data_IF_880810882798
#
_entry.id   IF_880810882798
#
_cell.length_a   1.000
_cell.length_b   1.000
_cell.length_c   1.000
_cell.angle_alpha   90.00
_cell.angle_beta   90.00
_cell.angle_gamma   90.00
#
_symmetry.space_group_name_H-M   'P 1'
#
loop_
_entity.id
_entity.type
_entity.pdbx_description
1 polymer ?
#
# COMPACT_ATOMS: atom_id res chain seq x y z
N UNK A 1 -3.98 17.95 -5.29
CA UNK A 1 -4.00 17.12 -4.38
C UNK A 1 -3.08 16.29 -4.21
N UNK A 2 -2.29 15.86 -3.30
CA UNK A 2 -1.01 14.97 -3.44
C UNK A 2 -1.74 13.48 -2.97
N UNK A 3 -1.14 12.87 -3.38
CA UNK A 3 -1.41 11.64 -3.97
C UNK A 3 -0.54 10.71 -3.17
N UNK A 4 -0.61 10.06 -2.40
CA UNK A 4 0.53 9.17 -1.20
C UNK A 4 -0.45 7.61 -1.35
N UNK A 5 1.26 6.64 -1.73
CA UNK A 5 0.88 4.99 -1.55
C UNK A 5 0.55 4.46 -0.32
N UNK A 6 -0.78 3.74 0.12
CA UNK A 6 -0.71 3.14 1.24
C UNK A 6 -0.59 1.14 1.00
N UNK A 7 0.27 0.91 1.61
CA UNK A 7 0.12 -0.74 1.29
C UNK A 7 -0.79 -0.78 2.81
N UNK A 8 -1.51 -1.50 2.86
CA UNK A 8 -2.48 -2.38 3.41
C UNK A 8 -2.49 -3.91 3.91
N UNK A 9 -2.32 -4.42 4.68
CA UNK A 9 -2.26 -5.82 5.08
C UNK A 9 -3.20 -6.29 5.88
N UNK A 10 -4.17 -7.41 6.10
CA UNK A 10 -5.35 -7.69 6.55
C UNK A 10 -5.13 -9.05 7.23
N UNK A 11 -5.82 -9.34 8.49
CA UNK A 11 -5.61 -11.06 8.97
C UNK A 11 -6.51 -11.71 8.65
N UNK A 12 -7.80 -11.25 8.04
CA UNK A 12 -8.81 -12.01 6.66
C UNK A 12 -9.06 -11.53 5.87
N UNK A 13 -9.57 -12.07 4.95
CA UNK A 13 -10.43 -12.06 3.48
C UNK A 13 -11.36 -11.09 4.23
N UNK A 14 -12.74 -11.49 4.93
CA UNK A 14 -13.89 -10.48 5.24
C UNK A 14 -13.40 -9.04 6.01
N UNK A 15 -12.14 -9.40 6.48
CA UNK A 15 -11.62 -7.58 6.91
C UNK A 15 -11.06 -6.84 5.85
N UNK A 16 -10.07 -7.18 4.81
CA UNK A 16 -9.69 -6.79 3.49
C UNK A 16 -10.81 -6.21 2.86
N UNK A 17 -11.81 -7.30 2.59
CA UNK A 17 -13.04 -6.71 1.94
C UNK A 17 -14.10 -5.53 2.76
N UNK A 18 -13.91 -5.13 4.06
CA UNK A 18 -15.19 -4.31 4.75
C UNK A 18 -14.16 -3.45 4.39
N UNK A 19 -12.47 -3.11 4.48
CA UNK A 19 -11.94 -1.92 4.52
C UNK A 19 -12.02 -1.34 2.78
N UNK A 20 -11.64 -2.62 2.02
CA UNK A 20 -11.72 -2.31 -0.01
C UNK A 20 -13.34 -1.63 0.35
N UNK A 21 -14.52 -1.73 0.56
CA UNK A 21 -15.78 -1.56 0.41
C UNK A 21 -15.96 0.48 1.15
N UNK A 22 -15.10 0.20 2.16
CA UNK A 22 -14.74 1.67 2.64
C UNK A 22 -14.07 2.60 1.53
N UNK A 23 -12.76 1.99 1.01
CA UNK A 23 -12.01 2.97 0.12
C UNK A 23 -13.03 3.24 -1.12
N UNK A 24 -13.43 1.83 -1.85
CA UNK A 24 -14.39 1.90 -3.17
C UNK A 24 -15.56 3.27 -2.57
N UNK A 25 -16.40 3.35 -1.78
CA UNK A 25 -17.24 4.64 -1.71
C UNK A 25 -16.64 5.99 -1.70
N UNK A 26 -14.92 6.05 -1.12
CA UNK A 26 -13.97 7.57 -1.37
C UNK A 26 -13.61 7.35 -3.01
N UNK A 27 -13.75 6.01 -3.49
CA UNK A 27 -13.38 6.65 -5.15
C UNK A 27 -14.35 7.75 -5.76
N UNK A 28 -13.71 8.34 -6.64
CA UNK A 28 -14.23 9.43 -7.44
C UNK A 28 -15.26 8.25 -8.54
N UNK A 29 -16.48 8.80 -8.51
CA UNK A 29 -17.39 8.18 -9.84
C UNK A 29 -17.30 8.65 -11.01
N UNK A 30 -15.94 8.09 -11.55
CA UNK A 30 -15.21 8.52 -13.04
C UNK A 30 -15.56 7.14 -13.54
N UNK A 31 -16.24 6.46 -14.84
CA UNK A 31 -16.04 5.52 -15.64
C UNK A 31 -14.64 5.45 -16.27
N UNK A 32 -14.17 3.83 -15.67
CA UNK A 32 -12.88 3.45 -17.23
C UNK A 32 -12.60 3.71 -18.20
N UNK A 33 -12.04 4.74 -18.75
CA UNK A 33 -11.76 4.35 -20.48
C UNK A 33 -11.10 2.83 -20.93
N UNK A 34 -11.46 2.11 -21.13
CA UNK A 34 -10.71 1.15 -21.43
C UNK A 34 -9.79 1.16 -22.27
N UNK A 35 -9.92 1.82 -23.40
CA UNK A 35 -8.85 2.68 -25.00
C UNK A 35 -8.06 3.21 -24.11
N UNK A 36 -8.25 3.83 -23.20
CA UNK A 36 -6.74 4.86 -22.43
C UNK A 36 -6.24 4.17 -21.46
N UNK A 37 -6.59 3.75 -20.14
CA UNK A 37 -6.80 3.28 -19.00
C UNK A 37 -6.26 1.21 -19.12
N UNK A 38 -6.98 0.75 -19.90
CA UNK A 38 -6.99 -0.80 -20.23
C UNK A 38 -8.25 -1.39 -19.45
N UNK A 39 -8.60 -2.34 -19.71
CA UNK A 39 -9.96 -3.49 -19.15
C UNK A 39 -9.31 -3.75 -17.70
N UNK A 40 -10.40 -3.48 -16.96
CA UNK A 40 -9.82 -3.66 -15.42
C UNK A 40 -11.02 -5.12 -15.05
N UNK A 41 -10.65 -6.10 -15.39
CA UNK A 41 -11.00 -7.66 -15.39
C UNK A 41 -11.25 -7.75 -13.85
N UNK A 42 -12.30 -8.71 -13.41
CA UNK A 42 -12.82 -9.22 -12.50
C UNK A 42 -12.10 -11.00 -12.75
N UNK A 43 -11.45 -12.06 -12.62
CA UNK A 43 -10.67 -12.49 -12.89
C UNK A 43 -10.97 -13.99 -11.46
N UNK A 44 -11.52 -15.53 -11.97
CA UNK A 44 -11.72 -16.05 -10.70
C UNK A 44 -10.03 -16.60 -10.58
N UNK A 45 -9.82 -17.79 -10.07
CA UNK A 45 -8.41 -18.83 -9.62
C UNK A 45 -8.13 -19.60 -11.24
N UNK A 46 -8.90 -19.59 -12.22
CA UNK A 46 -8.82 -20.30 -13.20
C UNK A 46 -8.63 -19.52 -14.69
N UNK A 47 -8.23 -18.11 -14.04
CA UNK A 47 -7.83 -17.15 -14.98
C UNK A 47 -9.37 -16.96 -15.99
N UNK A 48 -10.34 -17.11 -15.72
CA UNK A 48 -11.44 -17.13 -16.59
C UNK A 48 -11.96 -15.65 -15.97
N UNK A 49 -11.75 -14.54 -16.97
CA UNK A 49 -13.01 -13.12 -16.61
C UNK A 49 -14.10 -13.87 -16.40
N UNK A 50 -15.03 -13.05 -15.21
CA UNK A 50 -15.99 -12.88 -14.34
C UNK A 50 -16.90 -11.77 -14.95
N UNK A 51 -16.05 -10.53 -14.76
CA UNK A 51 -16.91 -9.33 -14.72
C UNK A 51 -15.78 -8.15 -15.33
N UNK A 52 -16.39 -7.32 -15.08
CA UNK A 52 -15.06 -5.50 -15.09
C UNK A 52 -15.74 -4.84 -14.53
N UNK A 53 -14.85 -4.12 -13.43
CA UNK A 53 -14.70 -2.88 -12.92
C UNK A 53 -15.05 -1.62 -13.43
N UNK A 54 -16.18 -0.84 -13.55
CA UNK A 54 -16.62 0.19 -14.17
C UNK A 54 -16.21 1.28 -13.57
N UNK A 55 -15.50 1.33 -12.82
CA UNK A 55 -14.74 2.39 -11.77
C UNK A 55 -13.60 2.63 -11.99
N UNK A 56 -12.79 3.93 -12.98
CA UNK A 56 -11.66 4.04 -12.21
C UNK A 56 -10.74 3.91 -11.09
N UNK A 57 -10.17 2.53 -11.36
CA UNK A 57 -9.60 2.04 -9.92
C UNK A 57 -8.07 3.04 -10.14
N UNK A 58 -7.70 3.15 -11.38
CA UNK A 58 -6.19 4.35 -10.52
C UNK A 58 -6.66 5.58 -10.24
N UNK A 59 -7.45 6.08 -10.09
CA UNK A 59 -8.30 7.33 -9.35
C UNK A 59 -7.65 7.45 -7.97
N UNK A 60 -6.90 8.96 -7.27
CA UNK A 60 -6.47 8.70 -5.97
C UNK A 60 -7.98 8.66 -5.36
N UNK A 61 -7.99 7.65 -4.17
CA UNK A 61 -9.19 8.31 -3.37
C UNK A 61 -9.59 9.15 -2.04
N UNK A 62 -10.70 9.87 -3.05
CA UNK A 62 -11.15 11.17 -2.12
C UNK A 62 -11.07 11.02 -0.89
N UNK A 63 -9.85 10.64 0.34
CA UNK A 63 -9.84 10.58 1.62
C UNK A 63 -8.08 10.47 2.03
N UNK A 64 -8.00 11.02 3.36
CA UNK A 64 -7.08 11.14 3.90
C UNK A 64 -6.52 10.40 4.46
N UNK A 65 -5.02 10.38 4.86
CA UNK A 65 -4.41 9.46 5.38
C UNK A 65 -5.02 8.95 6.60
N UNK A 66 -5.31 9.76 7.70
CA UNK A 66 -6.06 9.81 9.13
C UNK A 66 -7.48 9.09 9.07
N UNK A 67 -8.29 8.95 7.89
CA UNK A 67 -9.18 8.63 7.79
C UNK A 67 -8.90 6.71 7.50
N UNK A 68 -8.32 6.63 6.27
CA UNK A 68 -7.25 5.35 5.88
C UNK A 68 -6.94 4.58 6.90
N UNK A 69 -5.91 5.27 7.46
CA UNK A 69 -5.41 4.85 8.70
C UNK A 69 -6.57 4.06 10.01
N UNK A 70 -7.74 5.12 10.70
CA UNK A 70 -8.74 4.49 10.99
C UNK A 70 -9.42 3.52 10.57
N UNK A 71 -9.62 3.47 9.55
CA UNK A 71 -10.66 2.35 8.41
C UNK A 71 -9.19 1.06 8.58
N UNK A 72 -8.32 1.07 8.80
CA UNK A 72 -7.30 0.07 8.57
C UNK A 72 -7.08 -0.77 9.96
N UNK A 73 -6.69 0.55 10.60
CA UNK A 73 -6.98 -0.19 11.97
C UNK A 73 -7.97 -0.79 12.93
N UNK A 74 -9.27 -0.48 12.31
CA UNK A 74 -10.91 -1.05 12.68
C UNK A 74 -10.78 -2.38 12.29
N UNK A 75 -10.11 -2.48 10.90
CA UNK A 75 -10.49 -3.97 10.68
C UNK A 75 -9.20 -4.50 11.01
N UNK A 76 -8.15 -4.11 11.51
CA UNK A 76 -7.24 -5.29 12.64
C UNK A 76 -6.16 -4.86 11.92
N UNK A 77 -6.14 -4.49 10.58
CA UNK A 77 -5.01 -4.38 9.71
C UNK A 77 -3.49 -3.46 10.07
N UNK A 78 -2.66 -3.60 9.03
CA UNK A 78 -1.45 -2.92 9.53
C UNK A 78 -1.89 -1.72 8.43
N UNK A 79 -0.78 -0.88 8.40
CA UNK A 79 -0.82 0.42 7.66
C UNK A 79 0.88 0.79 7.31
N UNK A 80 1.00 1.02 6.04
CA UNK A 80 2.26 0.99 5.43
C UNK A 80 2.32 1.91 4.68
N UNK A 81 3.09 3.21 4.77
CA UNK A 81 3.05 4.26 3.56
C UNK A 81 4.62 2.98 3.06
N UNK A 82 3.99 3.37 1.45
CA UNK A 82 4.63 2.65 0.74
C UNK A 82 6.04 3.69 -0.13
N UNK A 83 6.71 2.81 -0.06
CA UNK A 83 8.02 3.30 -0.96
C UNK A 83 8.17 4.65 -0.62
N UNK A 84 8.99 5.05 0.54
CA UNK A 84 9.21 6.32 0.82
C UNK A 84 10.15 6.96 0.90
N UNK A 85 11.18 6.13 -0.16
CA UNK A 85 12.35 6.85 -0.74
C UNK A 85 12.09 7.44 -2.23
N UNK A 86 10.64 6.98 -2.71
CA UNK A 86 10.76 7.49 -3.88
C UNK A 86 10.30 8.93 -4.65
N UNK A 87 10.48 9.40 -5.48
CA UNK A 87 9.95 10.91 -6.11
C UNK A 87 8.47 10.57 -6.46
N UNK A 88 7.71 9.67 -6.32
CA UNK A 88 6.36 9.90 -6.78
C UNK A 88 5.28 9.37 -5.67
N UNK A 89 4.69 9.99 -5.20
CA UNK A 89 3.28 9.02 -4.77
C UNK A 89 3.94 8.63 -3.51
N UNK A 90 5.19 9.38 -2.51
CA UNK A 90 5.63 8.99 -1.24
C UNK A 90 4.75 10.26 -0.69
N UNK A 91 4.84 9.50 0.99
CA UNK A 91 4.70 10.35 1.60
C UNK A 91 5.74 11.58 2.50
N UNK A 92 7.13 10.87 2.07
CA UNK A 92 8.07 12.14 2.43
C UNK A 92 7.71 13.29 1.34
N UNK A 93 7.91 12.56 -0.03
CA UNK A 93 7.89 13.73 -1.28
C UNK A 93 6.75 14.52 -1.36
N UNK A 94 5.89 14.10 -1.35
CA UNK A 94 4.40 14.76 -1.02
C UNK A 94 4.58 15.88 0.41
N UNK A 95 5.08 15.16 1.63
CA UNK A 95 4.32 16.22 2.61
C UNK A 95 5.75 16.94 3.55
N UNK A 96 6.43 15.83 2.95
CA UNK A 96 8.17 16.56 3.68
C UNK A 96 8.61 15.67 4.91
N UNK A 97 7.59 14.82 5.36
CA UNK A 97 7.47 13.75 6.79
C UNK A 97 6.75 13.14 6.56
N UNK A 98 6.92 12.20 7.84
CA UNK A 98 5.93 11.08 8.21
C UNK A 98 5.01 11.52 9.09
N UNK A 99 3.87 12.04 9.13
CA UNK A 99 2.85 12.67 10.00
C UNK A 99 2.86 11.89 11.30
N UNK A 100 3.15 12.69 12.47
CA UNK A 100 3.20 12.40 14.16
C UNK A 100 1.58 12.11 14.68
N UNK A 101 0.89 12.55 13.86
CA UNK A 101 -0.40 12.66 14.52
C UNK A 101 -1.26 11.45 14.20
N UNK A 102 -0.66 10.22 13.47
CA UNK A 102 -1.19 9.23 13.13
C UNK A 102 0.16 7.74 13.64
N UNK A 103 -0.47 7.25 14.21
CA UNK A 103 0.51 5.76 15.00
C UNK A 103 0.64 4.99 14.03
N UNK A 104 1.73 5.57 13.04
CA UNK A 104 2.42 4.86 11.94
C UNK A 104 3.47 3.86 12.25
N UNK A 105 3.58 2.52 12.49
CA UNK A 105 4.56 2.17 12.89
C UNK A 105 5.57 1.33 11.87
N UNK A 106 4.64 1.19 10.94
CA UNK A 106 5.73 0.17 9.85
C UNK A 106 5.46 1.63 8.04
N UNK A 107 6.71 1.55 7.57
CA UNK A 107 7.15 2.22 6.42
C UNK A 107 7.73 0.98 5.51
N UNK A 108 7.49 1.39 4.13
CA UNK A 108 7.92 0.33 2.75
C UNK A 108 9.31 1.29 2.64
N UNK A 109 10.46 0.81 2.35
CA UNK A 109 11.47 1.75 1.72
C UNK A 109 11.42 0.27 0.18
N UNK A 110 11.68 1.29 -1.14
CA UNK A 110 11.41 0.34 -2.56
C UNK A 110 12.74 -0.34 -2.24
N UNK A 111 12.97 -1.04 -3.17
CA UNK A 111 14.12 -1.86 -3.76
C UNK A 111 15.00 -1.00 -4.74
N UNK A 112 14.88 -0.21 -5.32
CA UNK A 112 15.72 1.12 -5.88
C UNK A 112 17.06 1.53 -4.86
N UNK A 113 16.49 2.47 -3.37
CA UNK A 113 17.57 2.37 -2.91
C UNK A 113 18.15 0.62 -2.29
N UNK A 114 19.48 0.79 -2.69
CA UNK A 114 20.33 -0.36 -2.71
C UNK A 114 20.48 -0.11 -1.16
N UNK A 115 21.64 0.90 -0.52
CA UNK A 115 21.45 1.48 0.48
C UNK A 115 20.77 1.81 1.56
N UNK A 116 19.99 0.80 2.35
CA UNK A 116 19.21 1.10 3.23
C UNK A 116 19.66 2.15 4.44
N UNK A 117 21.05 1.21 4.83
CA UNK A 117 21.60 2.09 6.12
C UNK A 117 21.86 3.36 6.02
N UNK A 118 22.85 3.59 4.70
CA UNK A 118 22.88 4.98 4.43
C UNK A 118 21.51 5.99 4.10
N UNK A 119 20.55 5.09 3.66
CA UNK A 119 19.50 5.87 3.31
C UNK A 119 18.75 6.30 4.79
N UNK A 120 18.86 5.39 5.90
CA UNK A 120 18.14 5.50 7.11
C UNK A 120 19.35 6.87 8.08
N UNK A 121 20.55 6.63 7.42
CA UNK A 121 21.70 7.44 8.25
C UNK A 121 21.57 8.76 8.18
N UNK A 122 21.04 9.38 6.97
CA UNK A 122 20.74 10.17 6.20
C UNK A 122 19.20 11.03 6.90
N UNK A 123 18.66 9.84 7.70
CA UNK A 123 17.40 10.50 7.74
C UNK A 123 16.88 9.83 9.61
N UNK A 124 17.41 9.67 10.17
CA UNK A 124 17.31 9.44 11.36
C UNK A 124 15.83 8.85 12.32
N UNK A 125 15.65 10.05 11.79
CA UNK A 125 13.87 10.60 11.95
C UNK A 125 13.07 8.96 11.63
N UNK A 126 13.34 8.28 10.76
CA UNK A 126 13.33 7.15 10.11
C UNK A 126 13.22 5.34 10.71
N UNK A 127 14.29 5.71 11.55
CA UNK A 127 15.09 4.75 12.68
C UNK A 127 13.56 4.32 13.38
N UNK A 128 13.06 4.86 13.70
CA UNK A 128 11.87 4.61 15.05
C UNK A 128 10.96 3.69 14.18
N UNK A 129 10.98 3.22 12.76
CA UNK A 129 9.65 2.49 11.98
C UNK A 129 10.45 1.39 11.62
N UNK A 130 9.76 0.39 11.76
CA UNK A 130 9.78 -0.76 11.06
C UNK A 130 10.01 -0.88 9.49
N UNK A 131 10.68 -1.38 8.47
CA UNK A 131 11.09 -1.26 7.57
C UNK A 131 10.14 -2.09 6.79
N UNK A 132 10.10 -2.23 5.65
CA UNK A 132 9.46 -3.44 4.53
C UNK A 132 10.34 -3.04 3.74
N UNK A 133 10.76 -4.02 2.75
CA UNK A 133 11.24 -4.20 1.58
C UNK A 133 10.21 -5.03 0.63
N UNK A 134 9.65 -4.29 -0.40
CA UNK A 134 8.79 -5.50 -1.46
C UNK A 134 9.19 -4.55 -2.75
N UNK A 135 9.28 -5.63 -3.45
CA UNK A 135 9.26 -5.14 -4.89
C UNK A 135 8.59 -3.87 -5.94
N UNK A 136 7.33 -3.79 -5.20
CA UNK A 136 6.48 -2.94 -6.15
C UNK A 136 6.11 -3.29 -7.45
N UNK A 137 6.14 -4.79 -7.43
CA UNK A 137 6.12 -5.44 -8.59
C UNK A 137 4.45 -5.12 -9.74
N UNK A 138 4.65 -4.34 -10.70
CA UNK A 138 3.16 -4.13 -11.56
C UNK A 138 3.60 -5.13 -13.05
N UNK A 139 4.54 -5.98 -13.08
CA UNK A 139 4.90 -6.68 -14.59
C UNK A 139 5.11 -8.15 -13.13
N UNK A 140 5.29 -9.20 -13.82
CA UNK A 140 5.70 -10.16 -13.91
C UNK A 140 7.59 -10.51 -13.65
N UNK A 141 7.88 -9.87 -14.60
CA UNK A 141 9.46 -9.53 -14.49
C UNK A 141 10.39 -8.59 -13.59
N UNK A 142 9.41 -7.44 -13.20
CA UNK A 142 9.64 -6.89 -12.09
C UNK A 142 9.68 -7.95 -10.02
N UNK A 143 8.66 -9.05 -10.67
CA UNK A 143 8.87 -9.83 -9.49
C UNK A 143 10.25 -10.39 -9.42
N UNK A 144 10.76 -10.45 -8.19
CA UNK A 144 12.03 -10.85 -8.10
C UNK A 144 12.31 -12.11 -6.75
N UNK A 145 13.68 -12.92 -6.67
CA UNK A 145 13.44 -13.63 -5.80
C UNK A 145 13.04 -13.16 -4.36
N UNK A 146 13.22 -13.70 -3.03
CA UNK A 146 12.75 -13.68 -2.08
C UNK A 146 14.19 -13.13 -1.62
N UNK A 147 14.04 -11.56 -1.26
CA UNK A 147 15.46 -11.12 -0.77
C UNK A 147 15.13 -10.49 0.78
N UNK A 148 14.11 -10.23 0.91
CA UNK A 148 13.70 -10.00 2.06
C UNK A 148 12.99 -10.40 2.93
N UNK A 149 13.04 -11.20 4.43
CA UNK A 149 12.20 -11.64 5.32
C UNK A 149 11.49 -11.85 6.34
N UNK A 150 10.80 -11.83 6.81
CA UNK A 150 9.84 -11.15 7.86
C UNK A 150 10.56 -12.61 9.12
N UNK A 151 11.07 -12.31 10.24
CA UNK A 151 11.51 -13.47 11.80
C UNK A 151 9.81 -13.49 12.39
N UNK A 152 8.91 -14.37 11.28
CA UNK A 152 7.79 -14.30 11.91
C UNK A 152 7.58 -15.88 11.70
N UNK A 153 7.21 -16.86 13.00
CA UNK A 153 6.82 -18.33 12.55
C UNK A 153 5.64 -18.63 12.10
N UNK A 154 4.77 -17.52 12.20
CA UNK A 154 3.33 -17.35 11.99
C UNK A 154 2.77 -16.01 11.40
N UNK A 155 1.92 -15.85 10.87
CA UNK A 155 1.68 -14.95 9.49
C UNK A 155 0.98 -14.38 10.77
N UNK A 156 0.47 -14.71 11.92
CA UNK A 156 -0.70 -14.16 12.78
C UNK A 156 0.05 -13.11 13.68
N UNK A 157 1.22 -13.40 13.99
CA UNK A 157 1.92 -12.95 14.76
C UNK A 157 2.78 -11.20 14.09
N UNK A 158 1.83 -10.70 12.78
CA UNK A 158 2.49 -9.79 12.22
C UNK A 158 0.89 -8.87 12.57
N UNK A 159 -0.31 -9.57 13.26
CA UNK A 159 -1.28 -8.51 13.56
C UNK A 159 -1.75 -8.82 15.09
N UNK A 160 -0.41 -9.22 16.15
CA UNK A 160 -0.47 -9.50 17.26
C UNK A 160 -1.34 -10.24 17.71
N UNK A 161 -0.98 -11.64 16.77
CA UNK A 161 -1.59 -12.49 17.59
C UNK A 161 -0.80 -13.39 18.01
#
# INVERSE_FOLDING_TARGET
MEEVHILTLYPTLEAAEEAAKEVYKKLPQIKNRAEIFGQQAYMDKDDNITGYEERLLISSAGMSMNYLFDVVKSAGGIYIPAHVDRHSYSVLTNLGFIPDDIDIKNIEISRMTEDVDSFLAARDELIKYNIYRNSDAHYLQDMREAEAYLDISDVSELFGG
#
